data_IF_448562967466
#
_entry.id   IF_448562967466
#
_cell.length_a   1.000
_cell.length_b   1.000
_cell.length_c   1.000
_cell.angle_alpha   90.00
_cell.angle_beta   90.00
_cell.angle_gamma   90.00
#
_symmetry.space_group_name_H-M   'P 1'
#
loop_
_entity.id
_entity.type
_entity.pdbx_description
1 polymer ?
#
# COMPACT_ATOMS: atom_id res chain seq x y z
N UNK A 1 -49.70 26.48 43.46
CA UNK A 1 -49.89 26.28 41.82
C UNK A 1 -48.94 25.60 41.27
N UNK A 2 -48.96 24.90 41.00
CA UNK A 2 -48.08 24.29 39.64
C UNK A 2 -48.31 23.97 38.58
N UNK A 3 -47.93 24.35 37.64
CA UNK A 3 -48.06 24.79 36.24
C UNK A 3 -47.88 23.14 35.46
N UNK A 4 -48.52 22.75 34.42
CA UNK A 4 -48.70 21.88 34.06
C UNK A 4 -48.07 21.47 32.34
N UNK A 5 -46.47 21.28 32.13
CA UNK A 5 -46.21 21.30 30.90
C UNK A 5 -47.01 20.61 29.77
N UNK A 6 -47.60 20.93 28.43
CA UNK A 6 -48.08 20.46 27.61
C UNK A 6 -47.29 19.26 26.75
N UNK A 7 -47.68 18.01 26.36
CA UNK A 7 -47.32 17.02 25.39
C UNK A 7 -47.32 17.47 24.16
N UNK A 8 -46.23 16.87 23.85
CA UNK A 8 -45.76 16.76 22.24
C UNK A 8 -46.40 15.53 21.91
N UNK A 9 -46.79 15.44 20.89
CA UNK A 9 -47.21 13.75 19.83
C UNK A 9 -45.71 13.30 19.12
N UNK A 10 -45.87 11.86 19.87
CA UNK A 10 -45.00 11.33 19.27
C UNK A 10 -44.39 10.97 17.75
N UNK A 11 -43.70 11.50 16.87
CA UNK A 11 -43.56 10.86 15.29
C UNK A 11 -42.99 9.33 15.65
N UNK A 12 -43.70 9.05 14.64
CA UNK A 12 -43.58 7.29 14.47
C UNK A 12 -41.75 7.54 13.28
N UNK A 13 -41.56 6.50 13.31
CA UNK A 13 -39.98 6.47 13.11
C UNK A 13 -40.66 6.25 11.60
N UNK A 14 -40.24 6.67 10.34
CA UNK A 14 -40.05 6.47 9.00
C UNK A 14 -38.97 5.41 8.98
N UNK A 15 -39.30 4.40 8.50
CA UNK A 15 -39.22 3.16 7.57
C UNK A 15 -38.14 3.04 6.67
N UNK A 16 -36.68 3.09 6.91
CA UNK A 16 -35.79 3.44 5.33
C UNK A 16 -35.45 2.26 4.39
N UNK A 17 -36.94 2.35 3.51
CA UNK A 17 -36.67 1.34 2.40
C UNK A 17 -35.17 1.29 1.18
N UNK A 18 -34.88 2.48 2.13
CA UNK A 18 -33.27 2.46 1.14
C UNK A 18 -32.35 1.57 1.24
N UNK A 19 -32.52 1.07 2.35
CA UNK A 19 -31.21 0.07 3.09
C UNK A 19 -31.80 -1.39 2.66
N UNK A 20 -32.85 -2.16 1.82
CA UNK A 20 -33.07 -2.99 1.14
C UNK A 20 -32.42 -2.84 -0.50
N UNK A 21 -32.65 -1.99 -0.96
CA UNK A 21 -31.97 -1.47 -2.42
C UNK A 21 -30.66 -2.21 -2.52
N UNK A 22 -29.87 -1.59 -1.65
CA UNK A 22 -28.95 -1.65 -1.68
C UNK A 22 -27.72 -3.04 -1.58
N UNK A 23 -28.19 -3.33 -0.49
CA UNK A 23 -28.52 -5.46 -0.29
C UNK A 23 -28.70 -6.31 -1.40
N UNK A 24 -29.81 -6.23 -1.97
CA UNK A 24 -30.29 -6.88 -3.30
C UNK A 24 -29.18 -6.42 -4.51
N UNK A 25 -28.71 -5.26 -4.78
CA UNK A 25 -27.44 -5.02 -5.65
C UNK A 25 -26.12 -5.56 -5.41
N UNK A 26 -25.87 -5.64 -4.04
CA UNK A 26 -24.86 -6.92 -3.59
C UNK A 26 -24.38 -7.58 -4.47
N UNK A 27 -25.74 -8.30 -3.49
CA UNK A 27 -26.20 -9.88 -3.61
C UNK A 27 -25.78 -10.57 -5.26
N UNK A 28 -26.82 -9.41 -6.55
CA UNK A 28 -26.65 -9.55 -7.38
C UNK A 28 -25.75 -9.67 -8.08
N UNK A 29 -24.84 -8.63 -7.64
CA UNK A 29 -23.45 -8.28 -8.32
C UNK A 29 -22.39 -9.69 -7.80
N UNK A 30 -22.60 -9.84 -6.55
CA UNK A 30 -21.53 -11.04 -6.22
C UNK A 30 -21.96 -12.82 -7.21
N UNK A 31 -23.75 -12.64 -7.55
CA UNK A 31 -24.11 -13.91 -8.13
C UNK A 31 -23.36 -13.99 -9.51
N UNK A 32 -23.69 -12.62 -9.90
CA UNK A 32 -23.18 -12.40 -11.33
C UNK A 32 -21.57 -12.47 -11.61
N UNK A 33 -21.00 -11.96 -10.48
CA UNK A 33 -19.36 -12.57 -10.98
C UNK A 33 -19.10 -13.79 -10.12
N UNK A 34 -19.42 -14.66 -9.62
CA UNK A 34 -19.37 -16.05 -9.72
C UNK A 34 -19.94 -16.32 -10.85
N UNK A 35 -21.02 -16.56 -11.11
CA UNK A 35 -21.69 -17.23 -12.12
C UNK A 35 -20.48 -17.01 -13.81
N UNK A 36 -19.90 -15.67 -14.19
CA UNK A 36 -19.62 -15.59 -14.96
C UNK A 36 -18.01 -16.86 -14.70
N UNK A 37 -17.43 -16.73 -13.94
CA UNK A 37 -16.25 -17.58 -13.05
C UNK A 37 -16.12 -18.62 -13.60
N UNK A 38 -17.24 -19.46 -13.23
CA UNK A 38 -17.74 -20.98 -13.09
C UNK A 38 -18.27 -20.93 -14.80
N UNK A 39 -18.91 -20.09 -15.55
CA UNK A 39 -18.83 -20.70 -16.72
C UNK A 39 -17.69 -20.41 -17.67
N UNK A 40 -16.83 -19.70 -17.39
CA UNK A 40 -15.30 -19.32 -18.38
C UNK A 40 -14.67 -20.56 -17.97
N UNK A 41 -14.37 -20.76 -16.41
CA UNK A 41 -13.53 -22.71 -16.36
C UNK A 41 -14.60 -23.34 -16.92
N UNK A 42 -15.92 -24.00 -17.42
CA UNK A 42 -16.63 -25.13 -18.31
C UNK A 42 -16.63 -24.91 -19.78
N UNK A 43 -16.18 -23.81 -20.46
CA UNK A 43 -15.65 -23.65 -21.65
C UNK A 43 -14.45 -24.40 -22.48
N UNK A 44 -15.08 -24.60 -23.27
CA UNK A 44 -13.74 -25.24 -24.13
C UNK A 44 -12.92 -24.15 -24.79
N UNK A 45 -11.67 -24.90 -24.35
CA UNK A 45 -10.42 -23.82 -24.95
C UNK A 45 -10.04 -22.86 -26.04
N UNK A 46 -10.89 -23.15 -26.96
CA UNK A 46 -10.93 -22.44 -28.22
C UNK A 46 -12.11 -21.52 -28.13
N UNK A 47 -12.61 -20.81 -27.31
CA UNK A 47 -13.63 -19.72 -27.48
C UNK A 47 -12.57 -18.61 -26.41
N UNK A 48 -11.94 -17.73 -27.10
CA UNK A 48 -11.25 -16.57 -26.53
C UNK A 48 -11.83 -15.80 -25.46
N UNK A 49 -10.93 -15.17 -24.64
CA UNK A 49 -11.36 -14.53 -23.57
C UNK A 49 -12.21 -13.29 -23.73
N UNK A 50 -12.29 -12.66 -25.29
CA UNK A 50 -12.83 -11.80 -25.95
C UNK A 50 -14.34 -11.95 -26.06
N UNK A 51 -14.74 -13.27 -26.22
CA UNK A 51 -16.08 -13.84 -26.06
C UNK A 51 -16.94 -13.56 -24.43
N UNK A 52 -16.14 -13.56 -23.59
CA UNK A 52 -17.11 -13.41 -22.48
C UNK A 52 -17.22 -12.52 -21.66
N UNK A 53 -16.01 -11.62 -22.57
CA UNK A 53 -16.20 -9.91 -21.62
C UNK A 53 -15.88 -9.15 -22.90
N UNK A 54 -17.52 -9.07 -23.86
CA UNK A 54 -17.33 -8.10 -25.06
C UNK A 54 -16.63 -6.60 -24.72
N UNK A 55 -17.28 -5.85 -23.69
CA UNK A 55 -17.07 -4.71 -23.02
C UNK A 55 -15.45 -4.91 -23.01
N UNK A 56 -14.67 -5.51 -22.94
CA UNK A 56 -13.53 -5.39 -22.50
C UNK A 56 -12.93 -4.98 -24.35
N UNK A 57 -13.33 -5.42 -24.95
CA UNK A 57 -12.69 -5.53 -26.67
C UNK A 57 -13.14 -4.51 -27.41
N UNK A 58 -14.02 -3.34 -26.58
CA UNK A 58 -14.49 -2.72 -27.67
C UNK A 58 -13.62 -1.71 -27.18
N UNK A 59 -13.06 -1.20 -28.36
CA UNK A 59 -12.20 -0.53 -29.05
C UNK A 59 -12.14 1.02 -28.72
N UNK A 60 -11.72 1.39 -27.75
CA UNK A 60 -11.16 3.02 -28.02
C UNK A 60 -9.67 2.79 -28.25
N UNK A 61 -9.26 3.16 -29.49
CA UNK A 61 -7.97 2.81 -30.04
C UNK A 61 -6.90 3.72 -29.48
N UNK A 62 -7.25 4.77 -28.65
CA UNK A 62 -6.55 5.04 -27.66
C UNK A 62 -4.94 4.20 -26.39
N UNK A 63 -4.33 4.65 -26.74
CA UNK A 63 -3.71 4.29 -25.98
C UNK A 63 -3.37 4.09 -24.55
N UNK A 64 -3.51 2.93 -23.62
CA UNK A 64 -4.43 3.09 -22.45
C UNK A 64 -2.54 3.24 -21.52
N UNK A 65 -2.40 4.46 -21.25
CA UNK A 65 -1.29 5.15 -20.35
C UNK A 65 -1.64 4.40 -18.77
N UNK A 66 -0.30 3.93 -18.20
CA UNK A 66 -0.56 3.25 -16.79
C UNK A 66 0.47 4.20 -16.24
N UNK A 67 -0.17 3.93 -14.55
CA UNK A 67 0.68 4.56 -13.39
C UNK A 67 2.45 3.61 -13.77
N UNK A 68 3.04 4.66 -13.61
CA UNK A 68 4.94 4.41 -13.36
C UNK A 68 5.16 3.92 -11.80
N UNK A 69 3.90 4.41 -10.75
CA UNK A 69 4.16 4.17 -9.47
C UNK A 69 3.20 2.28 -9.54
N UNK A 70 2.35 2.63 -9.90
CA UNK A 70 1.03 1.37 -9.70
C UNK A 70 0.51 0.54 -10.77
N UNK A 71 1.33 0.93 -11.93
CA UNK A 71 0.92 -0.02 -13.06
C UNK A 71 -0.69 -0.03 -13.58
N UNK A 72 -1.05 0.57 -12.58
CA UNK A 72 -2.81 0.79 -13.09
C UNK A 72 -2.95 1.80 -13.98
N UNK A 73 -4.25 1.41 -15.17
CA UNK A 73 -4.81 2.48 -15.56
C UNK A 73 -4.94 3.66 -15.40
N UNK A 74 -4.07 4.97 -15.97
CA UNK A 74 -4.30 6.37 -15.41
C UNK A 74 -5.80 7.05 -16.50
N UNK A 75 -6.76 7.33 -15.32
CA UNK A 75 -8.04 8.31 -16.30
C UNK A 75 -7.79 9.82 -17.16
N UNK A 76 -6.08 9.95 -17.19
CA UNK A 76 -5.84 11.07 -18.20
C UNK A 76 -4.26 10.72 -18.24
N UNK A 77 -4.25 10.86 -19.15
CA UNK A 77 -2.22 10.58 -19.63
C UNK A 77 -1.79 11.86 -18.44
N UNK A 78 -1.92 12.64 -18.69
CA UNK A 78 -1.09 14.31 -17.48
C UNK A 78 -0.82 13.51 -16.59
N UNK A 79 -1.75 12.49 -15.61
CA UNK A 79 -1.63 12.47 -14.62
C UNK A 79 -0.05 11.29 -14.21
N UNK A 80 0.43 11.07 -15.66
CA UNK A 80 1.61 9.75 -15.57
C UNK A 80 2.92 11.03 -14.73
N UNK A 81 2.76 11.77 -14.89
CA UNK A 81 3.86 13.19 -14.74
C UNK A 81 3.72 14.31 -13.61
N UNK A 82 2.02 13.63 -13.09
CA UNK A 82 1.70 14.40 -12.09
C UNK A 82 2.66 14.43 -10.81
N UNK A 83 2.47 15.75 -9.91
CA UNK A 83 3.39 15.27 -8.30
C UNK A 83 3.42 14.13 -7.72
N UNK A 84 4.65 14.00 -7.00
CA UNK A 84 4.55 12.51 -6.38
C UNK A 84 5.27 13.13 -4.88
N UNK A 85 4.92 12.73 -3.87
CA UNK A 85 5.31 13.01 -2.30
C UNK A 85 5.84 11.33 -2.05
N UNK A 86 6.87 11.43 -1.03
CA UNK A 86 6.99 10.33 -0.40
C UNK A 86 7.55 10.80 1.14
N UNK A 87 6.28 10.60 2.48
CA UNK A 87 5.77 10.67 3.11
C UNK A 87 6.02 9.94 4.47
N UNK A 88 7.12 10.27 4.99
CA UNK A 88 7.45 9.15 6.39
C UNK A 88 6.54 9.51 7.31
N UNK A 89 5.94 8.05 7.26
CA UNK A 89 4.79 7.94 8.66
C UNK A 89 4.90 7.01 9.64
N UNK A 90 4.48 7.01 10.99
CA UNK A 90 5.02 6.67 12.16
C UNK A 90 4.27 5.34 12.12
N UNK A 91 4.71 4.18 12.94
CA UNK A 91 3.98 3.12 13.25
C UNK A 91 3.97 2.55 14.95
N UNK A 92 4.44 3.62 14.87
CA UNK A 92 4.44 3.44 16.98
C UNK A 92 2.86 3.35 17.59
N UNK A 93 2.93 2.44 18.59
CA UNK A 93 1.75 1.74 19.47
C UNK A 93 1.10 3.14 20.48
N UNK A 94 1.50 4.36 20.73
CA UNK A 94 1.55 5.51 21.33
C UNK A 94 0.74 6.70 20.24
N UNK A 95 -0.34 6.04 19.52
CA UNK A 95 -1.28 6.81 18.97
C UNK A 95 -0.56 7.27 17.25
N UNK A 96 0.02 6.78 16.35
CA UNK A 96 0.45 6.57 15.46
C UNK A 96 -0.32 6.03 14.39
N UNK A 97 -1.55 5.00 15.17
CA UNK A 97 -2.19 3.72 14.46
C UNK A 97 -3.37 4.32 15.02
N UNK A 98 -4.68 4.35 14.22
CA UNK A 98 -4.73 4.08 12.85
C UNK A 98 -4.15 5.35 11.68
N UNK A 99 -3.07 5.03 10.64
CA UNK A 99 -2.91 6.13 10.01
C UNK A 99 -3.82 6.39 9.25
N UNK A 100 -3.59 7.64 8.67
CA UNK A 100 -4.56 8.31 7.35
C UNK A 100 -4.00 8.42 6.10
N UNK A 101 -4.65 8.10 5.06
CA UNK A 101 -4.27 8.24 3.86
C UNK A 101 -3.56 6.88 3.22
N UNK A 102 -3.29 6.19 3.86
CA UNK A 102 -2.14 5.33 3.42
C UNK A 102 -2.46 4.13 2.28
N UNK A 103 -3.93 3.94 2.29
CA UNK A 103 -4.72 2.90 0.90
C UNK A 103 -4.03 4.32 -0.39
N UNK A 104 -3.50 5.10 -0.67
CA UNK A 104 -4.00 5.72 -1.51
C UNK A 104 -2.00 5.70 -1.65
N UNK A 105 -1.20 5.58 -0.62
CA UNK A 105 -0.15 5.22 -1.56
C UNK A 105 -0.05 3.81 -2.45
N UNK A 106 1.26 4.34 -3.61
CA UNK A 106 1.03 3.21 -4.38
C UNK A 106 2.54 2.40 -4.17
N UNK A 107 3.00 2.68 -3.85
CA UNK A 107 4.32 1.94 -2.82
C UNK A 107 4.95 2.35 -1.47
N UNK A 108 4.43 1.61 -0.35
CA UNK A 108 5.01 1.75 0.76
C UNK A 108 6.37 0.84 1.07
N UNK A 109 7.20 1.64 1.92
CA UNK A 109 8.68 0.52 2.50
C UNK A 109 8.33 0.44 3.99
N UNK A 110 8.69 -0.20 4.20
CA UNK A 110 8.83 -0.21 6.01
C UNK A 110 9.99 -1.28 5.96
N UNK A 111 10.66 -0.68 7.77
CA UNK A 111 11.44 -0.79 8.00
C UNK A 111 11.80 -0.62 9.09
N UNK A 112 12.91 -1.11 10.34
CA UNK A 112 13.21 -0.03 11.58
C UNK A 112 14.02 0.73 11.44
N UNK A 113 13.14 2.03 12.69
CA UNK A 113 13.68 3.27 12.19
C UNK A 113 14.75 3.27 13.55
N UNK A 114 14.26 2.75 14.46
CA UNK A 114 14.99 2.70 16.02
C UNK A 114 14.34 1.90 16.93
N UNK A 115 14.95 1.43 17.64
CA UNK A 115 14.86 0.30 18.98
C UNK A 115 13.81 -0.53 18.61
N UNK A 116 13.60 -1.40 17.87
CA UNK A 116 13.19 -2.16 16.83
C UNK A 116 11.45 -1.58 16.62
N UNK A 117 11.46 -0.16 16.56
CA UNK A 117 9.63 -0.06 16.22
C UNK A 117 10.13 0.65 14.41
N UNK A 118 9.11 -0.20 13.81
CA UNK A 118 8.98 0.49 12.03
C UNK A 118 8.66 1.70 11.57
N UNK A 119 9.17 2.07 10.81
CA UNK A 119 8.18 3.33 10.02
C UNK A 119 7.76 3.11 8.67
N UNK A 120 6.90 4.16 8.26
CA UNK A 120 6.87 3.77 6.85
C UNK A 120 6.85 4.82 5.88
N UNK A 121 8.38 4.47 4.87
CA UNK A 121 7.93 6.01 3.52
C UNK A 121 7.06 5.47 2.47
N UNK A 122 5.70 6.07 2.67
CA UNK A 122 4.71 6.18 1.72
C UNK A 122 4.69 7.21 0.82
N UNK A 123 4.69 6.58 -0.40
CA UNK A 123 4.85 6.99 -2.00
C UNK A 123 3.88 7.27 -2.62
N UNK A 124 3.23 8.46 -2.28
CA UNK A 124 2.13 9.09 -3.33
C UNK A 124 2.03 9.51 -4.95
N UNK A 125 1.50 9.84 -5.78
CA UNK A 125 1.46 10.37 -6.31
C UNK A 125 -0.14 10.80 -6.83
N UNK A 126 -0.47 12.19 -7.42
CA UNK A 126 -1.22 13.10 -7.17
C UNK A 126 -2.84 12.45 -6.29
N UNK A 127 -2.43 12.66 -5.08
CA UNK A 127 -3.47 11.81 -3.75
C UNK A 127 -4.74 12.79 -4.03
N UNK A 128 -5.24 12.25 -3.55
CA UNK A 128 -6.77 12.90 -3.32
C UNK A 128 -7.39 12.74 -1.74
N UNK A 129 -6.60 12.20 -0.87
CA UNK A 129 -7.05 12.86 0.36
C UNK A 129 -7.11 13.80 1.30
N UNK A 130 -8.54 13.82 2.23
CA UNK A 130 -8.68 15.04 2.62
C UNK A 130 -7.63 15.09 4.04
N UNK A 131 -6.99 13.66 4.33
CA UNK A 131 -6.03 14.07 5.77
C UNK A 131 -5.23 12.50 5.53
N UNK A 132 -3.54 13.15 5.52
CA UNK A 132 -2.38 12.37 4.97
C UNK A 132 -1.69 12.10 6.37
N UNK A 133 -1.10 11.28 7.09
CA UNK A 133 0.03 10.94 7.93
C UNK A 133 -0.43 10.12 9.37
N UNK A 134 -0.09 10.45 10.14
CA UNK A 134 0.88 11.21 10.81
C UNK A 134 2.43 11.49 10.34
N UNK A 135 2.87 12.38 10.58
CA UNK A 135 4.16 12.46 9.31
C UNK A 135 4.84 12.68 10.35
N UNK A 136 6.49 11.99 10.22
CA UNK A 136 7.28 11.77 10.92
C UNK A 136 8.91 11.99 10.84
N UNK A 137 10.00 11.25 11.53
CA UNK A 137 11.42 12.07 10.72
C UNK A 137 11.82 10.95 10.01
N UNK A 138 12.70 11.90 8.82
CA UNK A 138 13.11 11.08 7.72
C UNK A 138 14.44 10.14 8.36
N UNK A 139 14.84 8.94 7.29
CA UNK A 139 15.94 7.92 7.89
C UNK A 139 16.63 8.18 6.45
N UNK A 140 17.90 7.85 6.07
CA UNK A 140 18.67 8.03 5.20
C UNK A 140 18.81 7.33 4.21
N UNK A 141 18.14 5.90 4.96
CA UNK A 141 18.23 4.43 4.02
C UNK A 141 16.63 4.57 3.57
N UNK A 142 15.49 5.22 3.97
CA UNK A 142 14.43 6.03 2.83
C UNK A 142 14.73 7.29 1.93
N UNK A 143 15.19 7.48 2.67
CA UNK A 143 16.01 8.95 1.31
C UNK A 143 16.16 8.49 -0.11
N UNK A 144 17.40 6.94 0.85
CA UNK A 144 17.88 6.19 -0.79
C UNK A 144 17.35 5.92 -1.45
N UNK A 145 15.77 5.17 -0.96
CA UNK A 145 14.78 4.45 -1.37
C UNK A 145 13.43 5.42 -2.28
N UNK A 146 13.65 6.38 -1.33
CA UNK A 146 12.70 7.29 -2.58
C UNK A 146 12.90 8.44 -3.75
N UNK A 147 14.54 8.15 -3.32
CA UNK A 147 14.60 9.35 -4.57
C UNK A 147 14.26 9.17 -6.18
N UNK A 148 14.54 7.40 -6.58
CA UNK A 148 13.92 7.08 -7.94
C UNK A 148 12.63 7.38 -8.15
N UNK A 149 11.66 7.79 -7.54
CA UNK A 149 10.55 8.21 -7.56
C UNK A 149 10.38 9.60 -7.88
N UNK A 150 11.40 10.58 -8.02
CA UNK A 150 11.38 11.85 -8.38
C UNK A 150 10.27 12.56 -7.32
N UNK A 151 10.20 12.06 -6.11
CA UNK A 151 9.01 12.69 -4.89
C UNK A 151 9.39 13.87 -4.44
N UNK A 152 8.60 14.59 -3.57
CA UNK A 152 8.91 15.76 -2.64
C UNK A 152 9.05 14.78 -1.38
N UNK A 153 9.89 15.25 -0.48
CA UNK A 153 10.33 14.29 0.75
C UNK A 153 9.58 14.90 2.11
N UNK A 154 8.58 14.64 2.10
CA UNK A 154 7.66 15.10 3.50
C UNK A 154 8.07 14.58 5.08
N UNK A 155 8.22 14.86 5.77
CA UNK A 155 8.70 14.70 7.14
C UNK A 155 8.86 16.14 8.26
N UNK A 156 8.91 15.23 9.15
CA UNK A 156 8.78 16.19 10.11
C UNK A 156 10.26 15.81 11.34
N UNK A 157 11.46 16.68 10.68
CA UNK A 157 12.66 15.87 11.39
C UNK A 157 13.51 14.98 10.32
N UNK A 158 14.47 14.35 11.10
CA UNK A 158 14.84 13.31 10.77
C UNK A 158 16.24 13.01 11.68
N UNK A 159 17.04 12.14 11.38
CA UNK A 159 18.36 11.24 11.69
C UNK A 159 19.43 12.46 11.25
N UNK A 160 20.46 13.16 11.41
CA UNK A 160 21.19 13.89 11.35
C UNK A 160 22.32 13.78 9.87
N UNK A 161 22.22 12.26 9.77
CA UNK A 161 22.61 12.35 8.22
C UNK A 161 21.49 12.75 7.62
N UNK A 162 20.39 11.93 7.38
CA UNK A 162 19.16 12.39 6.75
C UNK A 162 19.16 13.28 6.12
N UNK A 163 19.08 14.04 7.78
CA UNK A 163 18.90 15.99 7.33
C UNK A 163 20.00 16.63 6.92
N UNK A 164 21.07 16.01 7.11
CA UNK A 164 22.39 16.53 6.08
C UNK A 164 22.01 16.55 4.75
N UNK A 165 22.06 15.11 4.14
CA UNK A 165 21.80 14.87 2.76
C UNK A 165 20.80 15.56 2.22
N UNK A 166 19.51 16.10 2.81
CA UNK A 166 18.47 16.53 2.11
C UNK A 166 18.80 18.57 2.41
N UNK A 167 19.65 19.03 2.73
CA UNK A 167 20.07 20.20 3.52
C UNK A 167 20.80 20.51 2.28
N UNK A 168 21.95 19.86 1.43
CA UNK A 168 23.04 19.61 0.95
C UNK A 168 22.53 20.16 -0.27
N UNK A 169 20.95 19.82 -0.66
CA UNK A 169 19.93 20.05 -1.62
C UNK A 169 19.61 18.92 -2.90
N UNK A 170 19.15 19.27 -3.66
CA UNK A 170 19.25 18.59 -5.30
C UNK A 170 17.60 17.73 -5.02
N UNK A 171 17.27 17.89 -3.48
CA UNK A 171 15.83 16.85 -3.68
C UNK A 171 14.62 18.13 -3.23
N UNK A 172 13.42 17.59 -3.56
CA UNK A 172 11.94 18.31 -3.09
C UNK A 172 12.00 18.17 -2.24
N UNK A 173 12.22 19.08 -1.08
CA UNK A 173 11.58 18.77 0.25
C UNK A 173 10.49 19.63 0.99
N UNK A 174 9.70 18.69 1.88
CA UNK A 174 8.96 19.69 3.05
C UNK A 174 8.93 19.04 4.46
N UNK A 175 9.99 19.55 5.30
CA UNK A 175 10.14 19.48 6.42
C UNK A 175 9.04 20.00 7.07
N UNK A 176 9.09 19.58 7.95
CA UNK A 176 7.68 20.21 9.37
C UNK A 176 7.12 21.49 9.13
N UNK A 177 6.01 21.98 8.32
CA UNK A 177 6.14 23.46 7.99
C UNK A 177 4.20 23.89 8.25
N UNK A 178 3.86 24.50 8.97
CA UNK A 178 2.84 24.96 9.60
C UNK A 178 1.92 25.64 8.46
N UNK A 179 2.25 26.38 7.52
CA UNK A 179 1.40 26.16 6.26
C UNK A 179 0.73 25.28 5.47
N UNK A 180 1.70 24.59 5.34
CA UNK A 180 0.92 22.88 4.62
C UNK A 180 0.66 21.72 5.87
N UNK A 181 0.69 22.02 6.72
CA UNK A 181 0.77 20.89 7.70
C UNK A 181 -0.24 21.23 8.94
N UNK A 182 -0.87 20.40 9.74
CA UNK A 182 -1.65 20.65 11.44
C UNK A 182 -0.85 19.77 12.17
N UNK A 183 -1.20 19.80 13.12
CA UNK A 183 -1.67 19.08 14.47
C UNK A 183 -3.15 18.70 14.51
N UNK A 184 -3.35 17.57 14.34
CA UNK A 184 -4.37 16.72 14.44
C UNK A 184 -4.97 17.12 16.24
N UNK A 185 -6.50 16.33 16.32
CA UNK A 185 -6.84 16.80 17.70
C UNK A 185 -7.48 15.10 18.15
N UNK A 186 -7.03 14.63 17.58
CA UNK A 186 -7.65 12.84 17.66
C UNK A 186 -6.68 12.28 19.34
N UNK A 187 -6.25 13.05 20.12
CA UNK A 187 -5.40 12.77 21.28
C UNK A 187 -4.24 12.20 21.61
N UNK A 188 -4.12 11.64 20.10
CA UNK A 188 -2.39 11.39 19.63
C UNK A 188 -1.26 12.72 20.27
N UNK A 189 -0.07 11.47 20.56
CA UNK A 189 0.91 12.67 21.44
C UNK A 189 1.22 13.60 20.17
N UNK A 190 1.97 14.95 20.61
CA UNK A 190 2.58 16.01 19.89
C UNK A 190 3.14 15.31 19.08
N UNK A 191 3.86 14.40 18.92
CA UNK A 191 4.79 13.86 17.84
C UNK A 191 4.28 12.52 16.78
N UNK A 192 3.02 12.56 17.11
CA UNK A 192 2.09 11.48 16.62
C UNK A 192 0.91 12.24 15.93
N UNK A 193 1.04 12.81 15.94
CA UNK A 193 -0.38 13.77 15.71
C UNK A 193 -0.22 15.23 14.32
N UNK A 194 0.89 15.27 13.65
CA UNK A 194 1.09 16.14 12.41
C UNK A 194 0.42 15.58 11.08
N UNK A 195 -0.28 15.81 10.34
CA UNK A 195 -1.00 15.53 9.58
C UNK A 195 -0.77 16.90 8.20
N UNK A 196 -1.35 16.28 6.89
CA UNK A 196 -1.47 17.30 5.78
C UNK A 196 -2.80 16.93 5.03
N UNK A 197 -2.87 17.53 3.84
CA UNK A 197 -3.91 17.46 2.85
C UNK A 197 -3.72 16.84 1.83
N UNK A 198 -4.09 16.34 0.52
CA UNK A 198 -3.53 16.45 -0.55
C UNK A 198 -3.78 17.98 -1.16
N UNK A 199 -4.75 18.98 -0.60
CA UNK A 199 -4.90 19.84 -0.98
C UNK A 199 -3.76 20.98 -0.18
N UNK A 200 -3.21 20.77 0.76
CA UNK A 200 -1.97 21.59 1.10
C UNK A 200 -0.60 20.92 0.39
N UNK A 201 -0.61 19.90 0.00
CA UNK A 201 0.89 19.26 -0.92
C UNK A 201 0.53 19.73 -2.01
N UNK A 202 -0.47 19.77 -2.74
CA UNK A 202 -0.57 20.42 -3.92
C UNK A 202 -0.35 21.95 -4.33
N UNK A 203 -0.31 22.64 -3.23
CA UNK A 203 -0.56 24.06 -2.97
C UNK A 203 0.92 24.47 -2.83
N UNK A 204 1.94 23.22 -2.08
CA UNK A 204 2.82 23.36 -1.31
C UNK A 204 3.75 23.21 -2.56
N UNK A 205 3.32 22.49 -3.42
CA UNK A 205 4.11 22.12 -5.20
C UNK A 205 4.14 23.28 -6.08
N UNK A 206 3.05 23.79 -6.09
CA UNK A 206 2.70 25.07 -6.44
C UNK A 206 3.97 26.36 -6.52
N UNK A 207 3.85 26.66 -5.00
CA UNK A 207 4.36 27.91 -4.35
C UNK A 207 5.84 27.62 -4.36
N UNK A 208 6.48 26.42 -4.10
CA UNK A 208 7.75 26.05 -4.36
C UNK A 208 8.10 25.84 -5.61
N UNK A 209 7.00 25.58 -6.69
CA UNK A 209 7.42 25.73 -8.46
C UNK A 209 8.03 24.33 -8.34
N UNK A 210 7.93 23.18 -7.73
CA UNK A 210 8.48 21.89 -8.07
C UNK A 210 8.09 20.83 -8.98
N UNK A 211 7.07 21.06 -9.77
CA UNK A 211 6.77 20.84 -11.15
C UNK A 211 6.09 19.29 -10.91
N UNK A 212 5.76 18.57 -11.74
CA UNK A 212 5.54 17.36 -12.09
C UNK A 212 6.99 16.04 -11.20
N UNK A 213 6.89 15.27 -11.04
CA UNK A 213 7.77 13.62 -11.05
C UNK A 213 7.93 12.85 -12.31
N UNK A 214 9.19 12.40 -12.67
CA UNK A 214 9.35 11.72 -13.42
C UNK A 214 9.67 10.84 -12.82
N UNK A 215 8.66 9.41 -12.27
CA UNK A 215 8.65 8.35 -11.76
C UNK A 215 9.65 6.94 -12.23
N UNK A 216 10.64 6.64 -11.92
CA UNK A 216 10.82 5.29 -12.03
C UNK A 216 10.36 4.60 -11.24
N UNK A 217 9.56 3.35 -11.41
CA UNK A 217 8.72 3.08 -11.19
C UNK A 217 9.07 1.65 -10.73
N UNK A 218 9.00 0.51 -10.31
CA UNK A 218 8.86 -0.96 -10.45
C UNK A 218 8.48 -1.30 -11.78
N UNK A 219 8.99 -2.46 -11.85
CA UNK A 219 8.60 -2.77 -13.60
C UNK A 219 7.06 -3.98 -13.50
N UNK A 220 6.35 -3.64 -14.00
CA UNK A 220 4.90 -4.10 -14.04
C UNK A 220 4.80 -4.40 -15.24
N UNK A 221 3.64 -5.48 -14.35
CA UNK A 221 2.55 -6.15 -15.49
C UNK A 221 1.49 -5.59 -15.65
N UNK A 222 1.35 -5.79 -17.02
CA UNK A 222 -0.19 -5.40 -17.17
C UNK A 222 -1.57 -6.08 -16.40
N UNK A 223 -2.85 -5.08 -16.49
CA UNK A 223 -3.91 -5.62 -15.57
C UNK A 223 -4.27 -7.04 -16.13
N UNK A 224 -4.11 -7.21 -17.35
CA UNK A 224 -4.63 -8.67 -18.14
C UNK A 224 -3.41 -9.09 -17.23
N UNK A 225 -2.66 -9.25 -17.86
CA UNK A 225 -1.38 -10.07 -17.42
C UNK A 225 -1.03 -10.40 -15.98
N UNK A 226 -1.31 -9.81 -15.39
CA UNK A 226 -1.50 -10.31 -13.87
C UNK A 226 -3.15 -11.09 -13.47
N UNK A 227 -3.90 -10.59 -14.07
CA UNK A 227 -5.56 -11.46 -14.02
C UNK A 227 -5.44 -12.94 -14.63
N UNK A 228 -4.43 -12.94 -15.76
CA UNK A 228 -4.02 -14.09 -16.35
C UNK A 228 -3.05 -15.32 -15.26
N UNK A 229 -2.09 -14.17 -14.77
CA UNK A 229 -0.84 -15.20 -13.93
C UNK A 229 -1.93 -15.53 -13.07
N UNK A 230 -2.58 -14.85 -12.52
CA UNK A 230 -3.72 -15.44 -10.88
C UNK A 230 -4.52 -16.55 -11.54
N UNK A 231 -5.19 -16.68 -12.52
CA UNK A 231 -5.58 -17.74 -13.13
C UNK A 231 -4.86 -19.10 -13.38
N UNK A 232 -3.46 -18.98 -13.63
CA UNK A 232 -3.07 -19.97 -13.74
C UNK A 232 -2.30 -20.69 -12.94
N UNK A 233 -2.02 -20.09 -11.79
CA UNK A 233 -1.70 -20.44 -10.33
C UNK A 233 -2.95 -20.88 -9.83
N UNK A 234 -4.39 -20.46 -9.79
CA UNK A 234 -5.51 -21.30 -9.86
C UNK A 234 -5.99 -22.65 -10.52
N UNK A 235 -5.64 -22.76 -11.75
CA UNK A 235 -5.27 -23.84 -12.45
C UNK A 235 -4.19 -25.21 -12.14
N UNK A 236 -3.16 -24.46 -11.98
CA UNK A 236 -2.18 -25.31 -11.43
C UNK A 236 -2.37 -26.01 -9.88
N UNK A 237 -3.17 -25.42 -9.25
CA UNK A 237 -3.62 -25.76 -7.72
C UNK A 237 -4.62 -26.75 -7.67
N UNK A 238 -5.57 -26.48 -8.73
CA UNK A 238 -6.91 -27.66 -9.26
C UNK A 238 -6.27 -28.77 -9.84
N UNK A 239 -5.12 -28.76 -10.65
CA UNK A 239 -4.73 -30.00 -11.04
C UNK A 239 -3.62 -30.92 -10.54
N UNK A 240 -3.12 -30.44 -9.29
CA UNK A 240 -2.40 -30.87 -7.86
C UNK A 240 -3.66 -31.61 -7.26
N UNK A 241 -4.78 -30.80 -6.94
CA UNK A 241 -5.95 -31.73 -6.25
C UNK A 241 -6.80 -32.74 -6.96
N UNK A 242 -6.42 -32.80 -8.59
CA UNK A 242 -6.81 -33.93 -8.91
C UNK A 242 -6.07 -35.10 -9.06
N UNK A 243 -4.79 -34.96 -9.29
CA UNK A 243 -3.90 -35.53 -9.38
C UNK A 243 -4.02 -36.40 -8.25
N UNK A 244 -4.33 -38.32 -8.62
CA UNK A 244 -4.38 -38.79 -7.37
C UNK A 244 -2.80 -39.18 -6.65
N UNK A 245 -2.50 -38.87 -5.86
CA UNK A 245 -1.25 -38.83 -5.02
C UNK A 245 -0.21 -40.09 -4.74
N UNK A 246 0.80 -39.36 -5.72
CA UNK A 246 1.82 -40.04 -5.30
C UNK A 246 2.92 -39.65 -3.90
N UNK A 247 1.69 -39.83 -2.72
CA UNK A 247 2.65 -39.60 -1.38
C UNK A 247 3.02 -38.50 -1.18
N UNK A 248 2.89 -37.14 -1.95
CA UNK A 248 3.03 -35.52 -1.58
C UNK A 248 1.89 -35.11 -1.54
N UNK A 249 1.18 -34.82 -0.84
CA UNK A 249 0.67 -33.45 -0.54
C UNK A 249 1.18 -32.21 -0.39
N UNK A 250 1.39 -31.54 -1.81
CA UNK A 250 2.07 -30.17 -1.28
C UNK A 250 0.74 -29.39 -0.82
N UNK A 251 0.17 -29.20 0.13
CA UNK A 251 -0.58 -28.06 0.27
C UNK A 251 -0.11 -26.56 -0.46
N UNK A 252 -0.11 -26.40 -1.79
CA UNK A 252 -0.11 -25.00 -2.55
C UNK A 252 -0.84 -24.41 -1.89
N UNK A 253 -1.55 -24.09 -1.53
CA UNK A 253 -2.94 -23.30 -0.54
C UNK A 253 -2.32 -22.52 0.22
N UNK A 254 -1.88 -23.74 1.10
CA UNK A 254 -1.05 -23.24 2.55
C UNK A 254 0.16 -22.23 2.61
N UNK A 255 0.86 -22.52 1.04
CA UNK A 255 2.13 -22.09 1.31
C UNK A 255 1.97 -20.30 1.10
N UNK A 256 1.04 -20.14 0.28
CA UNK A 256 1.15 -18.66 0.00
C UNK A 256 -0.21 -17.99 0.42
N UNK A 257 -0.89 -18.52 1.27
CA UNK A 257 -2.21 -17.45 2.01
C UNK A 257 -1.67 -17.24 3.25
N UNK A 258 -0.72 -17.48 4.17
CA UNK A 258 -0.77 -16.78 4.70
C UNK A 258 0.92 -16.47 4.83
N UNK A 259 1.26 -15.04 5.11
CA UNK A 259 2.73 -14.69 5.03
C UNK A 259 2.99 -14.20 6.36
N UNK A 260 4.04 -14.78 7.37
CA UNK A 260 4.62 -14.01 8.74
C UNK A 260 5.87 -13.04 7.64
N UNK A 261 5.75 -12.30 8.14
CA UNK A 261 7.06 -11.09 8.69
C UNK A 261 8.00 -10.48 9.88
N UNK A 262 8.78 -11.04 9.94
CA UNK A 262 9.26 -10.66 11.94
C UNK A 262 10.67 -9.79 11.55
N UNK A 263 10.59 -8.98 11.43
CA UNK A 263 11.38 -7.98 11.22
C UNK A 263 12.63 -7.94 12.61
N UNK A 264 12.83 -9.13 13.02
CA UNK A 264 13.80 -8.80 14.63
C UNK A 264 13.91 -8.05 15.59
N UNK A 265 13.38 -7.01 15.62
CA UNK A 265 13.11 -6.16 16.62
C UNK A 265 11.54 -6.79 17.90
N UNK A 266 10.88 -5.26 17.75
CA UNK A 266 9.63 -5.62 18.79
C UNK A 266 8.84 -6.43 18.17
N UNK A 267 7.88 -7.52 18.91
CA UNK A 267 7.32 -8.47 18.59
C UNK A 267 6.01 -7.83 17.92
N UNK A 268 5.29 -6.88 18.91
CA UNK A 268 4.11 -5.72 18.14
C UNK A 268 4.24 -5.41 16.66
N UNK A 269 5.64 -4.88 15.91
CA UNK A 269 6.02 -4.89 15.00
C UNK A 269 6.11 -6.08 13.34
N UNK A 270 6.43 -7.11 14.09
CA UNK A 270 5.88 -8.22 12.92
C UNK A 270 4.22 -8.20 12.63
N UNK A 271 4.19 -8.70 11.59
CA UNK A 271 3.14 -8.38 10.61
C UNK A 271 3.23 -10.14 9.79
N UNK A 272 1.19 -10.08 9.29
CA UNK A 272 0.97 -11.34 8.37
C UNK A 272 0.20 -10.35 7.44
N UNK A 273 -0.02 -11.22 6.58
CA UNK A 273 -0.05 -11.00 5.31
C UNK A 273 -1.45 -12.50 5.13
N UNK A 274 -2.54 -12.11 5.06
CA UNK A 274 -3.48 -13.30 4.31
C UNK A 274 -4.19 -13.10 3.00
N UNK A 275 -4.23 -13.81 2.08
CA UNK A 275 -4.26 -13.39 0.54
C UNK A 275 -5.61 -13.30 0.52
N UNK A 276 -6.30 -12.50 0.00
CA UNK A 276 -7.61 -12.50 -0.58
C UNK A 276 -8.14 -12.94 -1.84
N UNK A 277 -8.11 -14.28 -2.45
CA UNK A 277 -8.77 -14.25 -3.12
C UNK A 277 -9.78 -13.33 -4.76
N UNK A 278 -10.62 -13.42 -4.11
CA UNK A 278 -11.58 -11.80 -4.48
C UNK A 278 -11.00 -10.80 -4.79
N UNK A 279 -10.50 -10.15 -3.96
CA UNK A 279 -9.78 -8.94 -4.17
C UNK A 279 -8.22 -8.82 -4.97
N UNK A 280 -7.99 -10.36 -4.96
CA UNK A 280 -6.45 -10.17 -5.64
C UNK A 280 -5.29 -9.16 -4.57
N UNK A 281 -6.09 -9.18 -3.22
CA UNK A 281 -4.96 -8.56 -2.78
C UNK A 281 -4.55 -9.29 -0.92
N UNK A 282 -3.05 -8.78 -0.07
CA UNK A 282 -3.06 -9.32 0.82
C UNK A 282 -3.35 -9.10 2.26
N UNK A 283 -4.48 -8.94 2.80
CA UNK A 283 -5.23 -8.73 4.15
C UNK A 283 -4.18 -8.45 5.39
N UNK A 284 -3.65 -7.29 5.50
CA UNK A 284 -2.42 -7.00 6.64
C UNK A 284 -3.00 -6.82 7.97
N UNK A 285 -2.15 -7.48 9.12
CA UNK A 285 -2.22 -7.76 10.06
C UNK A 285 -0.90 -7.52 11.18
N UNK A 286 -1.08 -7.55 12.52
CA UNK A 286 -0.05 -7.49 12.55
C UNK A 286 -0.47 -8.99 13.32
N UNK A 287 1.39 -9.29 14.43
CA UNK A 287 1.23 -10.63 14.43
C UNK A 287 0.59 -10.82 15.61
N UNK A 288 0.29 -10.26 16.39
CA UNK A 288 -1.30 -10.35 17.58
C UNK A 288 -2.39 -11.00 16.77
N UNK A 289 -2.43 -10.75 15.44
CA UNK A 289 -3.73 -11.49 14.73
C UNK A 289 -4.79 -10.04 14.27
N UNK A 290 -4.86 -9.04 15.47
CA UNK A 290 -5.19 -7.82 15.35
C UNK A 290 -4.82 -7.48 13.51
N UNK A 291 -6.13 -6.59 12.55
CA UNK A 291 -6.07 -6.45 11.78
C UNK A 291 -5.57 -4.71 11.39
N UNK A 292 -4.83 -4.64 10.50
CA UNK A 292 -3.93 -3.23 10.52
C UNK A 292 -4.86 -2.48 9.73
N UNK A 293 -5.89 -2.00 10.50
CA UNK A 293 -6.63 -0.61 10.57
C UNK A 293 -5.85 0.31 9.99
N UNK A 294 -6.51 1.15 8.97
CA UNK A 294 -6.26 2.26 8.31
C UNK A 294 -7.51 3.08 8.13
N UNK A 295 -7.16 4.67 8.95
CA UNK A 295 -8.24 5.66 8.28
C UNK A 295 -8.56 6.11 6.45
N UNK A 296 -8.97 5.78 5.76
CA UNK A 296 -9.53 5.98 4.76
C UNK A 296 -10.45 7.19 4.31
N UNK A 297 -9.60 8.08 3.89
CA UNK A 297 -10.03 9.46 3.95
C UNK A 297 -11.02 9.98 2.82
N UNK A 298 -12.06 10.74 2.93
CA UNK A 298 -12.69 11.50 1.88
C UNK A 298 -11.70 12.16 0.66
N UNK A 299 -11.81 12.62 -0.29
CA UNK A 299 -11.40 13.45 -1.25
C UNK A 299 -12.48 14.88 -1.04
N UNK A 300 -12.91 14.68 -0.32
CA UNK A 300 -12.99 16.40 -0.54
C UNK A 300 -12.77 16.79 1.07
N UNK A 301 -12.31 17.97 1.21
CA UNK A 301 -11.77 18.36 2.31
C UNK A 301 -12.56 19.34 2.97
N UNK A 302 -13.35 18.37 4.31
CA UNK A 302 -14.46 19.23 4.65
C UNK A 302 -14.31 20.15 6.26
N UNK A 303 -12.78 20.44 6.14
CA UNK A 303 -12.60 21.53 7.44
C UNK A 303 -12.18 20.47 8.76
N UNK A 304 -12.15 18.69 8.43
CA UNK A 304 -12.22 18.26 10.10
C UNK A 304 -11.04 17.86 9.98
N UNK A 305 -10.35 17.82 11.35
CA UNK A 305 -8.76 17.77 11.35
C UNK A 305 -8.38 16.32 11.91
N UNK A 306 -9.92 15.82 12.39
CA UNK A 306 -9.62 14.21 13.17
C UNK A 306 -10.07 13.24 11.84
N UNK A 307 -9.01 12.52 12.00
CA UNK A 307 -9.28 11.13 10.86
C UNK A 307 -10.84 10.29 11.45
N UNK A 308 -10.96 10.52 12.51
CA UNK A 308 -12.18 9.81 13.40
C UNK A 308 -13.32 10.23 13.10
N UNK A 309 -13.54 11.61 12.94
CA UNK A 309 -14.62 11.81 12.90
C UNK A 309 -15.54 12.05 10.89
N UNK A 310 -14.24 12.47 10.07
CA UNK A 310 -14.79 12.11 8.55
C UNK A 310 -14.05 10.81 7.85
N UNK A 311 -12.99 10.23 8.49
CA UNK A 311 -12.47 8.83 7.85
C UNK A 311 -13.37 7.74 7.80
N UNK A 312 -13.58 6.75 7.22
CA UNK A 312 -13.93 5.25 7.33
C UNK A 312 -12.59 4.09 7.60
N UNK A 313 -12.81 3.27 8.97
CA UNK A 313 -12.01 2.47 9.24
C UNK A 313 -11.69 1.13 8.09
N UNK A 314 -10.54 0.72 7.33
CA UNK A 314 -10.68 0.09 6.74
C UNK A 314 -9.95 -0.87 6.73
N UNK A 315 -9.23 -2.30 6.80
CA UNK A 315 -8.01 -2.76 6.85
C UNK A 315 -6.63 -2.75 5.26
N UNK A 316 -6.01 -2.49 5.31
CA UNK A 316 -4.80 -2.55 5.03
C UNK A 316 -4.62 -3.93 3.98
N UNK A 317 -4.75 -3.47 2.23
CA UNK A 317 -5.04 -4.75 2.03
C UNK A 317 -3.93 -4.62 0.45
N UNK A 318 -1.82 -4.34 0.66
CA UNK A 318 -1.72 -4.51 -0.65
C UNK A 318 -1.95 -5.46 -1.81
N UNK A 319 -1.48 -5.11 -2.93
CA UNK A 319 -1.79 -6.00 -4.27
C UNK A 319 -0.60 -6.84 -4.12
N UNK A 320 0.56 -6.19 -3.86
CA UNK A 320 2.18 -7.01 -3.75
C UNK A 320 2.79 -6.81 -2.48
N UNK A 321 3.07 -8.18 -2.00
CA UNK A 321 3.89 -7.83 -0.69
C UNK A 321 5.56 -8.30 -0.92
N UNK A 322 6.56 -7.34 -1.21
CA UNK A 322 7.63 -7.68 -1.43
C UNK A 322 8.53 -7.32 -0.51
N UNK A 323 9.27 -8.85 -0.13
CA UNK A 323 9.93 -8.86 1.34
C UNK A 323 11.74 -8.55 0.55
N UNK A 324 12.81 -7.94 1.18
CA UNK A 324 13.75 -7.72 1.57
C UNK A 324 15.07 -7.87 2.47
N UNK A 325 15.89 -8.62 2.28
CA UNK A 325 16.63 -9.01 3.50
C UNK A 325 17.68 -7.73 3.37
N UNK A 326 18.00 -7.18 4.19
CA UNK A 326 18.85 -6.14 4.44
C UNK A 326 19.65 -6.26 5.05
N UNK A 327 20.63 -6.09 5.31
CA UNK A 327 22.09 -5.66 6.28
C UNK A 327 21.51 -4.46 7.49
N UNK A 328 21.64 -4.84 8.41
CA UNK A 328 21.04 -3.82 9.38
C UNK A 328 22.31 -4.05 10.58
N UNK A 329 22.90 -2.79 11.16
CA UNK A 329 23.15 -2.62 12.53
C UNK A 329 22.89 -1.22 12.59
N UNK A 330 23.19 -0.89 14.64
CA UNK A 330 23.05 0.30 14.83
C UNK A 330 24.06 1.49 14.29
N UNK A 331 23.48 2.43 14.13
CA UNK A 331 24.33 3.67 13.69
C UNK A 331 25.20 4.30 14.59
N UNK A 332 26.05 5.35 14.38
CA UNK A 332 27.26 5.16 15.34
C UNK A 332 26.71 6.53 16.53
N UNK A 333 25.34 6.99 16.45
CA UNK A 333 24.48 7.81 17.40
C UNK A 333 24.47 6.66 18.41
N UNK A 334 24.14 5.40 18.33
CA UNK A 334 23.59 4.49 19.34
C UNK A 334 22.22 4.62 19.13
N UNK A 335 21.49 5.43 18.35
CA UNK A 335 20.41 5.31 18.52
C UNK A 335 19.40 5.06 17.09
N UNK A 336 19.75 5.49 16.03
CA UNK A 336 19.24 4.99 15.32
C UNK A 336 19.63 3.95 14.20
N UNK A 337 19.12 3.80 13.32
CA UNK A 337 19.61 2.22 12.49
C UNK A 337 20.52 2.44 11.23
N UNK A 338 21.13 1.77 11.08
CA UNK A 338 21.98 1.96 9.46
C UNK A 338 21.77 0.68 8.79
N UNK A 339 20.72 0.87 7.91
CA UNK A 339 20.66 -0.22 6.75
C UNK A 339 20.89 -0.07 5.57
N UNK A 340 21.68 -0.55 4.92
CA UNK A 340 22.10 -1.30 3.31
C UNK A 340 20.79 -1.21 2.30
N UNK A 341 20.64 0.17 1.96
CA UNK A 341 19.98 0.62 1.06
C UNK A 341 20.22 0.31 -0.37
N UNK A 342 21.57 0.55 -0.93
CA UNK A 342 21.96 0.06 -1.81
C UNK A 342 22.95 -1.11 -1.79
N UNK A 343 23.09 -1.83 -2.88
CA UNK A 343 23.29 -3.13 -2.80
C UNK A 343 22.36 -4.26 -3.17
N UNK A 344 22.55 -5.63 -2.57
CA UNK A 344 21.58 -6.39 -3.43
C UNK A 344 21.24 -7.46 -1.87
N UNK A 345 20.57 -8.35 -1.97
CA UNK A 345 20.12 -9.53 -0.78
C UNK A 345 19.29 -10.30 -1.26
N UNK A 346 18.84 -11.02 -0.54
CA UNK A 346 17.73 -12.25 -0.64
C UNK A 346 16.37 -11.53 -0.79
N UNK A 347 15.32 -11.84 -1.45
CA UNK A 347 14.02 -11.30 -1.39
C UNK A 347 13.34 -12.74 -1.88
N UNK A 348 11.73 -11.95 -1.18
CA UNK A 348 10.62 -12.67 -1.47
C UNK A 348 9.42 -11.95 -2.19
N UNK A 349 8.66 -12.26 -2.94
CA UNK A 349 7.42 -11.39 -3.93
C UNK A 349 6.64 -12.32 -3.90
N UNK A 350 5.42 -11.46 -3.16
CA UNK A 350 4.14 -12.08 -3.12
C UNK A 350 2.78 -11.48 -4.31
N UNK A 351 2.67 -12.14 -4.62
CA UNK A 351 1.54 -11.22 -5.81
C UNK A 351 0.71 -12.57 -6.81
N UNK A 352 -0.35 -11.90 -6.67
CA UNK A 352 -1.46 -13.00 -7.61
C UNK A 352 -1.58 -14.54 -7.15
N UNK A 353 -1.47 -14.81 -5.31
CA UNK A 353 -1.34 -15.56 -4.58
C UNK A 353 -0.29 -16.88 -4.75
N UNK A 354 0.73 -16.12 -5.37
CA UNK A 354 2.11 -17.28 -5.37
C UNK A 354 3.01 -16.48 -4.66
N UNK A 355 4.12 -16.99 -3.98
CA UNK A 355 5.38 -16.70 -3.69
C UNK A 355 6.59 -16.47 -4.96
N UNK A 356 7.68 -15.93 -4.88
CA UNK A 356 8.35 -16.22 -6.08
C UNK A 356 10.26 -15.65 -4.67
N UNK A 357 10.15 -16.66 -4.48
CA UNK A 357 11.87 -16.32 -3.95
C UNK A 357 13.08 -15.93 -4.77
N UNK A 358 13.92 -14.96 -4.71
CA UNK A 358 14.84 -14.66 -5.06
C UNK A 358 16.04 -13.97 -4.80
N UNK A 359 16.68 -12.58 -5.37
CA UNK A 359 17.35 -11.35 -4.77
C UNK A 359 16.38 -10.02 -5.25
N UNK A 360 17.16 -9.06 -4.35
CA UNK A 360 16.28 -7.67 -4.76
C UNK A 360 17.64 -7.30 -4.70
N UNK A 361 17.91 -6.26 -5.90
CA UNK A 361 19.06 -5.47 -6.25
C UNK A 361 18.79 -3.56 -6.10
N UNK A 362 19.75 -2.95 -6.25
CA UNK A 362 19.63 -1.63 -6.31
C UNK A 362 21.40 -1.06 -6.48
N UNK A 363 22.04 -0.19 -7.48
CA UNK A 363 23.12 -0.02 -7.94
C UNK A 363 23.50 1.37 -6.76
N UNK A 364 22.65 2.25 -7.57
CA UNK A 364 22.98 3.51 -6.85
C UNK A 364 21.69 4.32 -6.30
N UNK A 365 21.81 5.32 -5.71
CA UNK A 365 20.83 6.19 -5.26
C UNK A 365 19.48 6.59 -6.15
N UNK A 366 19.90 6.92 -7.59
CA UNK A 366 18.66 7.22 -8.49
C UNK A 366 18.09 6.28 -9.12
N UNK A 367 19.27 4.64 -8.87
CA UNK A 367 18.25 3.75 -9.85
C UNK A 367 17.02 2.81 -8.79
N UNK A 368 16.37 2.54 -9.54
CA UNK A 368 15.07 1.93 -9.08
C UNK A 368 15.66 0.69 -8.78
N UNK A 369 14.95 -0.42 -7.33
CA UNK A 369 15.18 -1.60 -6.63
C UNK A 369 14.55 -2.45 -7.36
N UNK A 370 15.30 -3.05 -7.82
CA UNK A 370 14.98 -4.69 -8.70
C UNK A 370 14.96 -5.84 -8.05
N UNK A 371 13.89 -6.42 -8.26
CA UNK A 371 13.53 -8.05 -7.70
C UNK A 371 13.79 -9.31 -8.92
N UNK A 372 14.47 -9.72 -8.76
CA UNK A 372 15.11 -11.11 -9.86
C UNK A 372 14.54 -12.78 -9.24
N UNK A 373 14.17 -13.48 -9.94
CA UNK A 373 13.47 -14.76 -9.38
C UNK A 373 15.20 -15.49 -9.00
N UNK A 374 14.80 -16.77 -8.69
CA UNK A 374 16.29 -17.38 -8.89
C UNK A 374 17.14 -17.82 -9.81
N UNK A 375 16.21 -18.06 -11.19
CA UNK A 375 16.70 -17.60 -12.46
C UNK A 375 17.50 -16.57 -13.08
N UNK A 376 17.67 -15.57 -12.08
CA UNK A 376 18.10 -14.07 -12.52
C UNK A 376 17.10 -13.14 -13.33
N UNK A 377 15.71 -13.43 -13.51
CA UNK A 377 14.97 -12.99 -14.39
C UNK A 377 14.17 -12.06 -13.77
N UNK A 378 14.22 -10.75 -13.98
CA UNK A 378 13.87 -9.60 -13.78
C UNK A 378 12.11 -9.78 -13.24
N UNK A 379 11.87 -9.54 -11.98
CA UNK A 379 9.94 -10.11 -11.46
C UNK A 379 9.21 -8.72 -11.79
N UNK A 380 8.42 -9.12 -12.66
CA UNK A 380 7.59 -7.78 -13.26
C UNK A 380 6.01 -7.83 -11.64
N UNK A 381 6.29 -6.97 -11.10
CA UNK A 381 5.03 -6.83 -10.05
C UNK A 381 3.63 -6.36 -10.77
N UNK A 382 2.67 -7.30 -9.74
CA UNK A 382 1.50 -7.11 -9.83
C UNK A 382 0.99 -5.70 -9.98
N UNK A 383 -0.59 -5.09 -10.65
CA UNK A 383 -0.46 -3.72 -10.90
C UNK A 383 -1.38 -3.19 -9.35
N UNK A 384 -1.13 -2.01 -8.57
CA UNK A 384 -1.71 -1.77 -7.18
C UNK A 384 -0.59 -1.24 -6.80
N UNK A 385 -1.13 -1.15 -5.05
CA UNK A 385 -0.25 -1.08 -4.10
C UNK A 385 0.52 -1.94 -3.87
N UNK A 386 1.80 -1.84 -3.36
CA UNK A 386 3.40 -2.63 -3.14
C UNK A 386 4.04 -2.09 -1.66
N UNK A 387 3.65 -2.76 -1.34
CA UNK A 387 4.34 -2.82 0.13
C UNK A 387 5.78 -3.74 0.32
N UNK A 388 6.70 -2.97 1.03
CA UNK A 388 8.09 -3.12 0.68
C UNK A 388 8.94 -3.66 2.04
N UNK A 389 8.77 -4.67 2.35
CA UNK A 389 9.36 -5.35 3.58
C UNK A 389 10.50 -5.29 3.98
N UNK A 390 11.25 -4.26 4.21
CA UNK A 390 13.03 -4.01 4.51
C UNK A 390 13.31 -5.06 5.83
N UNK A 391 13.79 -6.09 6.01
CA UNK A 391 13.97 -7.33 6.94
C UNK A 391 15.18 -7.42 7.36
N UNK A 392 15.68 -7.33 8.31
CA UNK A 392 17.38 -7.76 9.00
C UNK A 392 17.71 -8.83 8.82
N UNK A 393 18.52 -9.22 8.50
CA UNK A 393 19.09 -10.76 8.16
C UNK A 393 18.86 -11.58 9.73
N UNK A 394 18.89 -10.75 10.53
CA UNK A 394 18.39 -11.53 11.89
C UNK A 394 16.89 -11.71 12.45
N UNK A 395 16.11 -10.94 11.24
CA UNK A 395 14.75 -11.41 11.07
C UNK A 395 14.10 -12.80 10.03
N UNK A 396 12.80 -13.00 9.68
CA UNK A 396 12.73 -13.98 9.26
C UNK A 396 11.66 -13.89 8.36
N UNK A 397 11.15 -14.78 7.08
CA UNK A 397 9.80 -14.59 6.66
C UNK A 397 9.24 -15.91 6.50
N UNK A 398 8.04 -16.49 6.92
CA UNK A 398 7.77 -17.42 6.63
C UNK A 398 5.96 -17.44 6.02
N UNK A 399 5.96 -18.84 5.17
CA UNK A 399 4.53 -18.57 4.00
C UNK A 399 4.57 -20.01 4.07
#
# INVERSE_FOLDING_TARGET
MKAKKPNLPHKKPVENSKKKLFIIFGVIGLVAGVGCLIGALLMPATTGFEAVFPELASKDTSEVTYSDLTGLPLADSSLKTAPAYCIQTPNGMDGARPQAGINQAGVVFEAIAEAGITRFAAIYQNPTSAIIGPIRSLRIYYLKWDTPFDCTIVHAGGAPDAIQAVSRGGYKDLTENYTYMYRGTNGARRWNNLFTTSAYLAQMNADRNYGGSNIQGFTRMTPSDSLKSKVDNLAEEKLDIIKPSTGKTGNLVAKTSAIAVNFGGLPNFNVRYNYDLASNTYLRSYASGAAHEIYACPEEDLGEKNPENVCTLTQLAPSVVAVMVVSEKRASDNYHEDITAIGSGDAYVFQNGTAIKGTWRKGADNEQIKFYDEGGIEISLAPGQTFVEAVPQYGSVEY
#
